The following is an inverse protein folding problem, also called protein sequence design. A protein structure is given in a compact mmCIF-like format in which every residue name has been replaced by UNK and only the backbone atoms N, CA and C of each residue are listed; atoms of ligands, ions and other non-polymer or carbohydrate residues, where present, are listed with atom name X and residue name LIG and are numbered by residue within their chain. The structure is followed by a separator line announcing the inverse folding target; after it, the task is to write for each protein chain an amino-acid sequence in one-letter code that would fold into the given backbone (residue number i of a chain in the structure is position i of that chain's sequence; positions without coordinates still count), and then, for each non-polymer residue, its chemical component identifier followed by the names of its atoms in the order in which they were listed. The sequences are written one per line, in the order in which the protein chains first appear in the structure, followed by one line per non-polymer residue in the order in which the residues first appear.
data_IF_022264663444
#
_entry.id   IF_022264663444
#
_cell.length_a   1.000
_cell.length_b   1.000
_cell.length_c   1.000
_cell.angle_alpha   90.00
_cell.angle_beta   90.00
_cell.angle_gamma   90.00
#
_symmetry.space_group_name_H-M   'P 1'
#
loop_
_entity.id
_entity.type
_entity.pdbx_description
1 polymer ?
#
# COMPACT_ATOMS: atom_id res chain seq x y z
N UNK A 1 -0.18 2.26 -13.73
CA UNK A 1 1.62 2.81 -13.26
C UNK A 1 2.45 3.44 -14.05
N UNK A 2 2.91 4.23 -14.70
CA UNK A 2 3.67 4.82 -15.87
C UNK A 2 4.59 4.32 -15.52
N UNK A 3 5.75 4.52 -16.47
CA UNK A 3 7.32 4.03 -16.70
C UNK A 3 7.81 4.98 -15.56
N UNK A 4 7.60 6.16 -16.06
CA UNK A 4 8.24 7.34 -15.14
C UNK A 4 8.20 6.76 -13.50
N UNK A 5 7.63 6.63 -12.77
CA UNK A 5 6.82 6.08 -11.70
C UNK A 5 7.64 4.64 -11.51
N UNK A 6 7.68 3.93 -11.91
CA UNK A 6 8.45 2.78 -11.39
C UNK A 6 9.89 2.89 -11.65
N UNK A 7 11.12 3.72 -12.71
CA UNK A 7 12.43 3.97 -12.68
C UNK A 7 12.07 5.22 -11.77
N UNK A 8 11.59 6.08 -11.27
CA UNK A 8 12.26 6.85 -10.01
C UNK A 8 11.99 6.19 -8.93
N UNK A 9 11.23 5.45 -8.80
CA UNK A 9 10.97 4.75 -7.62
C UNK A 9 12.53 3.79 -7.61
N UNK A 10 12.95 2.83 -8.42
CA UNK A 10 13.99 2.19 -8.86
C UNK A 10 15.29 2.64 -8.28
N UNK A 11 15.64 3.96 -9.04
CA UNK A 11 16.59 4.63 -9.10
C UNK A 11 16.59 5.57 -7.32
N UNK A 12 15.59 5.85 -7.05
CA UNK A 12 15.75 6.37 -5.60
C UNK A 12 16.37 5.32 -4.14
N UNK A 13 15.62 4.37 -4.76
CA UNK A 13 16.08 3.11 -3.88
C UNK A 13 17.45 2.41 -4.09
N UNK A 14 17.96 2.84 -4.69
CA UNK A 14 19.77 2.22 -5.28
C UNK A 14 20.69 3.26 -4.28
N UNK A 15 20.20 4.11 -4.16
CA UNK A 15 20.76 5.33 -3.49
C UNK A 15 20.35 5.53 -1.65
N UNK A 16 19.44 5.24 -1.48
CA UNK A 16 18.62 5.87 -0.42
C UNK A 16 17.87 4.48 0.09
N UNK A 17 17.72 4.34 1.72
CA UNK A 17 17.40 2.88 2.98
C UNK A 17 16.36 3.53 2.97
N UNK A 18 15.95 5.11 3.77
CA UNK A 18 15.00 5.34 4.66
C UNK A 18 13.62 5.35 3.85
N UNK A 19 12.83 5.02 4.05
CA UNK A 19 11.64 4.75 3.14
C UNK A 19 10.53 6.28 2.79
N UNK A 20 11.12 6.95 3.85
CA UNK A 20 10.37 8.19 3.85
C UNK A 20 11.31 8.83 2.88
N UNK A 21 12.71 9.31 2.33
CA UNK A 21 13.70 9.93 1.65
C UNK A 21 13.58 9.13 0.62
N UNK A 22 13.26 7.49 -0.10
CA UNK A 22 13.19 7.40 -1.01
C UNK A 22 11.42 7.99 -1.61
N UNK A 23 10.46 8.19 -1.14
CA UNK A 23 9.56 8.68 -1.43
C UNK A 23 9.86 10.10 -1.90
N UNK A 24 10.43 11.07 -0.75
CA UNK A 24 10.45 12.55 -0.94
C UNK A 24 11.25 12.28 -2.49
N UNK A 25 12.10 11.77 -2.48
CA UNK A 25 13.09 11.77 -4.02
C UNK A 25 12.34 11.38 -5.22
N UNK A 26 11.65 10.13 -5.16
CA UNK A 26 10.90 10.03 -6.18
C UNK A 26 9.73 10.68 -6.63
N UNK A 27 8.78 11.49 -5.28
CA UNK A 27 8.36 12.67 -5.87
C UNK A 27 9.30 13.52 -6.82
N UNK A 28 10.12 13.84 -5.81
CA UNK A 28 10.89 15.15 -6.87
C UNK A 28 11.43 14.77 -8.21
N UNK A 29 11.40 13.59 -8.39
CA UNK A 29 11.85 13.08 -9.63
C UNK A 29 10.32 13.62 -10.91
N UNK A 30 9.85 12.76 -10.20
CA UNK A 30 8.16 12.86 -10.81
C UNK A 30 8.05 14.12 -11.49
N UNK A 31 7.83 15.14 -10.55
CA UNK A 31 7.52 16.61 -10.84
C UNK A 31 8.45 17.21 -11.51
N UNK A 32 9.66 16.99 -11.46
CA UNK A 32 10.21 17.67 -12.20
C UNK A 32 11.02 17.28 -13.63
N UNK A 33 10.53 15.90 -13.64
CA UNK A 33 10.22 15.21 -15.08
C UNK A 33 8.60 15.75 -16.10
N UNK A 34 7.92 16.12 -15.22
CA UNK A 34 6.64 16.59 -15.98
C UNK A 34 6.77 17.89 -16.32
N UNK A 35 7.21 18.82 -15.72
CA UNK A 35 7.48 19.87 -15.69
C UNK A 35 8.44 20.20 -17.33
N UNK A 36 9.22 19.51 -17.64
CA UNK A 36 10.29 19.46 -18.62
C UNK A 36 9.47 18.68 -19.77
N UNK A 37 8.68 17.95 -19.90
CA UNK A 37 7.76 17.45 -21.29
C UNK A 37 6.69 18.32 -21.41
N UNK A 38 6.44 19.82 -20.95
CA UNK A 38 5.54 20.89 -20.85
C UNK A 38 4.10 20.63 -20.37
N UNK A 39 4.26 19.78 -19.97
CA UNK A 39 3.06 19.51 -18.67
C UNK A 39 2.52 20.35 -18.21
N UNK A 40 2.53 21.62 -18.61
CA UNK A 40 2.66 22.56 -17.32
C UNK A 40 0.76 22.77 -16.84
N UNK A 41 -0.13 22.13 -17.45
CA UNK A 41 -1.66 21.77 -17.30
C UNK A 41 -1.53 20.49 -16.48
N UNK A 42 -0.42 20.49 -16.12
CA UNK A 42 -0.88 20.20 -14.51
C UNK A 42 -1.91 18.76 -14.46
N UNK A 43 -1.45 17.49 -15.25
CA UNK A 43 -1.52 16.55 -14.56
C UNK A 43 -1.17 15.76 -13.24
N UNK A 44 -2.03 15.47 -12.44
CA UNK A 44 -1.54 14.94 -11.30
C UNK A 44 -1.18 13.95 -11.06
N UNK A 45 -0.73 13.84 -12.07
CA UNK A 45 0.11 12.01 -12.28
C UNK A 45 1.32 12.03 -10.62
N UNK A 46 0.49 11.13 -10.18
CA UNK A 46 1.08 10.74 -9.10
C UNK A 46 0.62 9.03 -8.87
N UNK A 47 1.58 8.56 -7.71
CA UNK A 47 1.20 7.47 -7.38
C UNK A 47 1.64 7.14 -6.17
N UNK A 48 -0.17 6.11 -5.50
CA UNK A 48 -0.10 5.48 -3.86
C UNK A 48 0.50 4.78 -4.20
N UNK A 49 1.66 4.80 -2.90
CA UNK A 49 2.91 3.27 -2.13
C UNK A 49 2.93 3.48 -0.77
N UNK A 50 2.86 2.13 -1.13
CA UNK A 50 3.55 1.75 0.92
C UNK A 50 4.99 0.87 0.54
N UNK A 51 5.50 1.85 1.15
CA UNK A 51 7.31 1.64 1.10
C UNK A 51 7.13 0.74 2.53
N UNK A 52 7.75 -0.38 2.90
CA UNK A 52 7.94 -1.19 3.86
C UNK A 52 9.50 -2.05 4.13
N UNK A 53 10.47 -1.16 5.19
CA UNK A 53 11.62 -2.07 5.41
C UNK A 53 11.84 -2.64 6.62
N UNK A 54 12.27 -4.17 6.45
CA UNK A 54 12.05 -5.43 7.43
C UNK A 54 13.15 -5.57 8.09
N UNK A 55 14.20 -5.44 9.60
CA UNK A 55 14.70 -5.22 10.13
C UNK A 55 14.32 -6.70 11.18
N UNK A 56 14.77 -8.04 10.73
CA UNK A 56 14.33 -9.35 10.79
C UNK A 56 15.13 -9.56 11.88
N UNK A 57 16.50 -8.76 12.09
CA UNK A 57 17.32 -9.14 13.70
C UNK A 57 17.04 -8.48 14.59
N UNK A 58 16.45 -6.99 14.49
CA UNK A 58 16.09 -6.33 15.23
C UNK A 58 14.57 -6.21 15.64
N UNK A 59 13.73 -6.94 14.40
CA UNK A 59 12.37 -6.98 14.49
C UNK A 59 11.51 -5.93 14.64
N UNK A 60 12.25 -5.00 13.88
CA UNK A 60 11.52 -3.77 13.69
C UNK A 60 11.13 -3.32 12.07
N UNK A 61 10.29 -2.63 11.84
CA UNK A 61 9.29 -2.06 10.54
C UNK A 61 9.63 -0.78 10.37
N UNK A 62 10.41 -0.47 9.66
CA UNK A 62 10.04 1.33 9.06
C UNK A 62 9.39 1.28 7.96
N UNK A 63 8.33 2.34 7.91
CA UNK A 63 6.88 2.29 6.77
C UNK A 63 7.34 3.77 7.16
N UNK A 64 7.35 4.04 5.39
CA UNK A 64 7.07 5.51 4.80
C UNK A 64 5.23 5.50 4.02
N UNK A 65 4.17 5.44 3.65
CA UNK A 65 3.43 5.71 2.95
C UNK A 65 2.40 6.46 2.61
N UNK A 66 2.25 6.54 1.16
CA UNK A 66 0.95 7.74 0.57
C UNK A 66 -0.23 7.42 -0.01
N UNK A 67 -0.98 7.21 0.46
CA UNK A 67 -2.60 6.78 0.47
C UNK A 67 -2.69 5.29 0.80
N UNK A 68 -1.98 4.41 0.29
CA UNK A 68 -1.98 3.15 0.53
C UNK A 68 -1.62 2.68 2.14
N UNK A 69 -2.31 2.55 3.04
CA UNK A 69 -2.45 2.03 4.72
C UNK A 69 -1.09 0.69 4.47
N UNK A 70 -0.70 0.62 5.94
CA UNK A 70 -0.47 -0.55 5.82
C UNK A 70 -0.70 -1.64 7.36
N UNK A 71 -1.02 -2.40 7.37
CA UNK A 71 -1.56 -3.58 8.70
C UNK A 71 -1.01 -4.31 9.22
N UNK A 72 -1.11 -4.61 10.47
CA UNK A 72 -0.50 -4.81 11.25
C UNK A 72 -1.55 -5.99 12.23
N UNK A 73 -1.20 -7.23 11.81
CA UNK A 73 -2.38 -8.58 12.71
C UNK A 73 -1.39 -9.05 13.32
N UNK A 74 -1.84 -8.97 14.70
CA UNK A 74 -1.28 -9.23 16.09
C UNK A 74 -2.25 -9.87 16.91
N UNK A 75 -2.10 -11.38 16.32
CA UNK A 75 -3.59 -12.01 17.11
C UNK A 75 -4.85 -11.64 16.74
N UNK A 76 -4.98 -11.10 17.23
CA UNK A 76 -6.40 -10.98 16.67
C UNK A 76 -7.28 -9.24 16.13
N UNK A 77 -6.09 -8.31 16.67
CA UNK A 77 -5.76 -7.24 16.45
C UNK A 77 -5.56 -6.57 15.14
N UNK A 78 -5.85 -5.45 14.70
CA UNK A 78 -5.37 -4.74 13.63
C UNK A 78 -4.55 -3.15 14.09
N UNK A 79 -3.95 -3.50 13.79
CA UNK A 79 -3.11 -1.83 14.00
C UNK A 79 -2.98 -1.16 12.37
N UNK A 80 -3.61 -0.47 12.53
CA UNK A 80 -4.13 0.69 11.37
C UNK A 80 -2.71 1.84 11.09
N UNK A 81 -1.34 1.48 10.38
CA UNK A 81 -0.48 2.51 10.45
C UNK A 81 -0.78 3.20 9.07
N UNK A 82 -1.47 4.47 9.23
CA UNK A 82 -2.30 5.16 8.43
C UNK A 82 -1.32 5.92 7.20
N UNK A 83 -1.12 5.93 6.77
CA UNK A 83 -0.53 6.67 5.16
C UNK A 83 -0.74 8.13 4.78
N UNK A 84 0.14 9.09 4.42
CA UNK A 84 0.29 10.51 4.50
C UNK A 84 -1.16 10.64 3.45
N UNK A 85 -1.91 11.76 3.40
CA UNK A 85 -3.34 11.88 2.47
C UNK A 85 -2.57 12.93 1.49
N UNK A 86 -1.79 12.23 0.43
CA UNK A 86 -1.37 12.86 -0.33
C UNK A 86 -0.60 11.47 -1.38
N UNK A 87 -0.29 11.93 -2.77
CA UNK A 87 0.38 11.06 -3.72
C UNK A 87 1.80 11.19 -3.91
N UNK A 88 2.32 10.15 -4.16
CA UNK A 88 3.89 10.22 -4.56
C UNK A 88 3.95 11.00 -5.89
N UNK A 89 3.84 12.56 -6.26
CA UNK A 89 3.47 13.07 -7.62
C UNK A 89 2.99 14.71 -7.21
N UNK A 90 2.92 15.22 -8.22
CA UNK A 90 1.80 16.43 -7.94
C UNK A 90 0.90 16.45 -7.52
N UNK A 91 0.82 17.29 -6.28
CA UNK A 91 -0.26 17.87 -5.43
C UNK A 91 -0.37 18.46 -4.64
N UNK A 92 -1.64 19.07 -4.23
CA UNK A 92 -1.50 20.74 -3.10
C UNK A 92 -0.37 20.69 -2.31
N UNK A 93 -0.32 19.63 -1.52
CA UNK A 93 0.60 19.57 -0.02
C UNK A 93 1.93 18.68 -1.36
N UNK A 94 2.52 18.69 -2.22
CA UNK A 94 3.81 18.12 -2.86
C UNK A 94 4.81 18.96 -1.77
N UNK A 95 4.78 19.97 -1.57
CA UNK A 95 5.62 20.68 -0.74
C UNK A 95 5.95 20.18 1.33
N UNK A 96 5.04 19.12 1.42
CA UNK A 96 5.36 18.54 2.88
C UNK A 96 5.85 17.04 2.52
N UNK A 97 7.19 16.82 3.35
CA UNK A 97 7.80 15.74 3.26
C UNK A 97 6.79 14.24 3.61
N UNK A 98 7.26 13.07 2.75
CA UNK A 98 6.92 11.82 3.36
C UNK A 98 7.45 11.76 4.47
N UNK A 99 6.68 11.44 5.71
CA UNK A 99 7.55 11.34 6.75
C UNK A 99 7.60 9.60 7.41
N UNK A 100 8.54 8.81 8.45
CA UNK A 100 8.34 7.61 8.67
C UNK A 100 7.86 7.32 9.53
N UNK A 101 7.78 6.11 9.76
CA UNK A 101 7.17 5.49 11.21
C UNK A 101 7.92 4.46 11.44
N UNK A 102 8.41 4.18 12.70
CA UNK A 102 9.44 2.92 13.00
C UNK A 102 8.43 1.75 14.41
N UNK A 103 8.32 0.92 13.82
CA UNK A 103 7.27 0.02 14.46
C UNK A 103 8.11 -1.66 14.92
N UNK A 104 7.85 -1.30 16.51
CA UNK A 104 8.72 -3.16 16.97
C UNK A 104 7.65 -4.30 16.57
N UNK A 105 8.29 -5.21 16.14
CA UNK A 105 7.40 -6.51 15.80
C UNK A 105 7.54 -7.75 16.55
N UNK A 106 6.31 -8.34 16.58
CA UNK A 106 6.33 -9.45 17.64
C UNK A 106 6.09 -10.50 17.13
N UNK A 107 6.77 -11.37 17.21
CA UNK A 107 6.84 -12.84 16.28
C UNK A 107 5.63 -13.59 16.51
N UNK A 108 4.95 -13.47 15.04
CA UNK A 108 3.88 -13.97 14.74
C UNK A 108 2.90 -12.88 13.87
N UNK A 109 3.40 -11.73 14.02
CA UNK A 109 3.00 -10.34 13.21
C UNK A 109 2.92 -10.94 12.19
N UNK A 110 1.82 -10.22 11.11
CA UNK A 110 1.91 -10.41 10.11
C UNK A 110 1.34 -8.87 9.29
N UNK A 111 2.49 -8.42 8.84
CA UNK A 111 2.38 -7.22 7.77
C UNK A 111 1.46 -7.66 6.80
N UNK A 112 0.29 -6.60 6.23
CA UNK A 112 -0.22 -6.29 5.23
C UNK A 112 0.15 -5.19 4.30
N UNK A 113 0.11 -4.85 3.26
CA UNK A 113 0.60 -3.80 2.11
C UNK A 113 -0.41 -4.03 1.17
N UNK A 114 -1.08 -3.21 0.76
CA UNK A 114 -2.57 -3.16 -0.11
C UNK A 114 -2.97 -2.21 -0.97
N UNK A 115 -3.17 -1.99 -2.08
CA UNK A 115 -3.69 -1.29 -2.97
C UNK A 115 -5.20 -1.33 -2.11
N UNK A 116 -6.08 -0.39 -3.11
CA UNK A 116 -7.78 0.15 -2.86
C UNK A 116 -8.53 -0.45 -3.52
N UNK A 117 -7.94 -1.74 -4.46
CA UNK A 117 -8.93 -2.20 -5.32
C UNK A 117 -9.58 -3.51 -4.44
N UNK A 118 -8.73 -4.14 -3.67
CA UNK A 118 -9.73 -4.78 -3.09
C UNK A 118 -10.81 -4.41 -2.39
N UNK A 119 -11.22 -3.07 -1.13
CA UNK A 119 -11.67 -2.95 -0.32
C UNK A 119 -12.65 -2.25 -1.39
N UNK A 120 -12.07 -1.51 -2.27
CA UNK A 120 -12.90 -0.94 -3.13
C UNK A 120 -13.93 -1.82 -4.24
N UNK A 121 -13.51 -2.80 -4.21
CA UNK A 121 -14.47 -4.02 -5.16
C UNK A 121 -16.00 -3.67 -4.97
N UNK A 122 -16.77 -3.90 -5.61
CA UNK A 122 -18.39 -3.80 -5.78
C UNK A 122 -18.72 -5.88 -5.55
N UNK A 123 -19.65 -5.73 -5.34
CA UNK A 123 -19.87 -7.24 -5.33
C UNK A 123 -21.14 -7.54 -4.51
N UNK A 124 -21.15 -8.59 -4.09
CA UNK A 124 -22.07 -9.30 -2.88
C UNK A 124 -23.47 -9.36 -3.54
N UNK A 125 -24.85 -9.97 -2.71
CA UNK A 125 -26.29 -9.95 -3.54
C UNK A 125 -26.67 -8.61 -3.64
N UNK A 126 -25.95 -7.55 -3.15
CA UNK A 126 -26.55 -6.14 -3.31
C UNK A 126 -25.52 -4.69 -4.04
N UNK A 127 -24.27 -5.47 -4.31
CA UNK A 127 -23.80 -4.63 -5.27
C UNK A 127 -23.00 -3.91 -4.60
N UNK A 128 -22.16 -3.75 -3.18
CA UNK A 128 -21.77 -2.62 -2.55
C UNK A 128 -20.61 -3.41 -2.49
N UNK A 129 -19.82 -1.71 -1.87
CA UNK A 129 -18.08 -1.86 -2.14
C UNK A 129 -17.92 -3.00 -0.90
N UNK A 130 -16.83 -3.92 -1.22
CA UNK A 130 -16.15 -4.57 0.12
C UNK A 130 -15.95 -4.30 0.93
N UNK A 131 -14.85 -3.02 1.27
CA UNK A 131 -14.76 -1.68 2.53
C UNK A 131 -13.47 -2.46 2.92
N UNK A 132 -12.94 -1.84 3.37
CA UNK A 132 -11.16 -1.61 4.14
C UNK A 132 -11.78 -2.63 5.31
N UNK A 133 -13.34 -2.30 6.48
CA UNK A 133 -13.57 -2.85 7.34
C UNK A 133 -13.62 -4.63 7.43
N UNK A 134 -14.46 -4.86 6.30
CA UNK A 134 -14.70 -6.19 6.27
C UNK A 134 -13.15 -7.00 5.79
N UNK A 135 -12.58 -6.38 5.45
CA UNK A 135 -11.07 -6.78 5.04
C UNK A 135 -10.09 -7.14 6.07
N UNK A 136 -10.18 -6.41 6.68
CA UNK A 136 -9.72 -5.87 8.21
C UNK A 136 -9.92 -6.76 8.98
N UNK A 137 -11.36 -7.54 8.98
CA UNK A 137 -11.97 -8.42 9.68
C UNK A 137 -11.43 -9.47 9.19
N UNK A 138 -11.64 -10.11 8.14
CA UNK A 138 -11.36 -11.31 6.96
C UNK A 138 -9.63 -12.02 7.30
N UNK A 139 -8.57 -10.28 7.45
CA UNK A 139 -7.26 -10.58 7.47
C UNK A 139 -6.99 -11.22 9.42
N UNK A 140 -7.31 -10.83 10.15
CA UNK A 140 -7.35 -10.58 11.46
C UNK A 140 -7.93 -12.07 11.99
N UNK A 141 -9.14 -12.58 11.66
CA UNK A 141 -9.94 -13.98 12.09
C UNK A 141 -9.15 -14.86 11.65
N UNK A 142 -8.41 -14.47 10.29
CA UNK A 142 -7.89 -15.55 9.91
C UNK A 142 -6.06 -16.24 9.90
N UNK A 143 -5.83 -14.61 11.07
CA UNK A 143 -4.55 -14.67 10.81
C UNK A 143 -3.02 -16.01 11.31
N UNK A 144 -4.21 -16.87 12.18
CA UNK A 144 -3.49 -17.79 12.81
C UNK A 144 -3.13 -18.75 11.42
N UNK A 145 -3.63 -19.24 10.20
CA UNK A 145 -3.35 -19.56 9.17
C UNK A 145 -2.28 -19.60 8.55
N UNK A 146 -1.78 -20.85 8.21
CA UNK A 146 -0.35 -20.26 7.00
C UNK A 146 -0.70 -19.71 6.00
N UNK A 147 0.72 -18.85 5.33
CA UNK A 147 0.32 -17.63 4.52
C UNK A 147 -0.20 -18.15 2.81
N UNK A 148 0.06 -19.22 2.75
CA UNK A 148 -0.37 -19.67 1.82
C UNK A 148 -1.80 -19.85 1.69
N UNK A 149 -2.28 -20.94 2.66
CA UNK A 149 -3.88 -20.87 3.02
C UNK A 149 -4.73 -19.66 3.18
N UNK A 150 -4.13 -18.21 3.69
CA UNK A 150 -4.29 -16.98 3.84
C UNK A 150 -4.35 -16.40 2.49
N UNK A 151 -3.43 -16.97 1.70
CA UNK A 151 -4.19 -16.37 0.16
C UNK A 151 -5.03 -16.45 -0.45
N UNK A 152 -5.27 -18.41 -0.44
CA UNK A 152 -6.14 -18.89 -1.00
C UNK A 152 -7.99 -18.68 -0.23
N UNK A 153 -7.88 -18.02 1.11
CA UNK A 153 -9.13 -17.69 1.26
C UNK A 153 -9.28 -15.96 0.65
N UNK A 154 -8.56 -15.42 0.42
CA UNK A 154 -8.57 -14.00 0.19
C UNK A 154 -9.21 -14.04 -1.10
N UNK A 155 -8.04 -14.41 -2.19
CA UNK A 155 -8.61 -14.95 -3.46
C UNK A 155 -9.86 -15.50 -3.56
N UNK A 156 -10.23 -16.66 -2.89
CA UNK A 156 -11.68 -17.23 -2.94
C UNK A 156 -12.61 -15.85 -2.83
N UNK A 157 -12.27 -15.43 -1.44
CA UNK A 157 -13.22 -14.27 -0.98
C UNK A 157 -13.95 -13.49 -2.51
N UNK A 158 -12.43 -12.76 -2.34
CA UNK A 158 -12.07 -11.85 -3.19
C UNK A 158 -13.43 -12.29 -4.98
N UNK A 159 -13.32 -13.43 -5.00
CA UNK A 159 -14.12 -14.12 -6.27
C UNK A 159 -15.24 -14.00 -6.08
N UNK A 160 -15.47 -14.96 -4.71
CA UNK A 160 -16.97 -15.38 -4.73
C UNK A 160 -17.71 -13.36 -4.01
N UNK A 161 -17.17 -12.37 -4.09
CA UNK A 161 -17.70 -11.30 -3.60
C UNK A 161 -17.85 -10.28 -4.76
N UNK A 162 -17.23 -11.16 -5.92
CA UNK A 162 -16.85 -9.99 -7.37
C UNK A 162 -18.20 -10.71 -8.36
N UNK A 163 -18.58 -11.82 -7.75
CA UNK A 163 -19.30 -12.90 -8.56
C UNK A 163 -18.90 -12.51 -10.29
N UNK A 164 -20.47 -12.19 -11.07
CA UNK A 164 -20.71 -11.47 -12.00
C UNK A 164 -20.60 -10.55 -12.83
N UNK A 165 -19.89 -9.38 -11.74
CA UNK A 165 -19.52 -8.19 -11.88
C UNK A 165 -18.11 -7.81 -12.23
N UNK A 166 -17.85 -6.78 -13.04
CA UNK A 166 -16.24 -6.65 -13.44
C UNK A 166 -15.78 -5.85 -12.10
N UNK A 167 -13.81 -6.04 -12.31
CA UNK A 167 -13.56 -5.64 -11.60
C UNK A 167 -12.90 -4.58 -11.50
N UNK A 168 -13.06 -3.87 -11.05
CA UNK A 168 -13.23 -1.97 -10.96
C UNK A 168 -11.45 -1.64 -11.09
N UNK A 169 -11.22 -2.20 -9.98
CA UNK A 169 -9.02 -2.06 -10.37
C UNK A 169 -8.49 -2.62 -10.05
N UNK A 170 -6.68 -2.72 -10.12
CA UNK A 170 -5.51 -3.54 -10.01
C UNK A 170 -5.99 -4.28 -8.33
N UNK A 171 -5.69 -5.03 -8.11
CA UNK A 171 -5.56 -5.89 -6.94
C UNK A 171 -4.43 -6.63 -6.49
N UNK A 172 -3.80 -6.16 -5.26
CA UNK A 172 -2.43 -6.10 -4.97
C UNK A 172 -2.55 -6.21 -3.93
N UNK A 173 -2.00 -7.15 -2.72
CA UNK A 173 -2.05 -7.44 -1.17
C UNK A 173 -0.88 -8.26 -0.94
N UNK A 174 0.22 -7.98 -0.27
CA UNK A 174 1.15 -8.54 0.27
C UNK A 174 1.50 -8.89 1.33
N UNK A 175 1.31 -9.95 2.08
CA UNK A 175 1.33 -10.58 3.37
C UNK A 175 2.98 -10.85 4.21
N UNK A 176 3.45 -10.67 5.09
CA UNK A 176 4.67 -10.69 5.14
C UNK A 176 5.02 -11.17 7.25
N UNK A 177 4.85 -12.88 7.53
CA UNK A 177 4.93 -13.14 8.45
C UNK A 177 6.52 -12.75 9.12
N UNK A 178 5.94 -12.57 10.61
CA UNK A 178 7.28 -12.08 11.40
C UNK A 178 7.57 -13.17 12.25
#
# INVERSE_FOLDING_TARGET
MSLLNITSLEKASETLIQPSDILNSTRKTIIERLKKDGSELGGKDGMDASLTVYDFKNKKLIIAAANNPVWIVRGKETIDIKAGKMPVGKHDRDTVSFTQQEIDLQTGDVVFTLTDGFPDQFGGEKGKKFMSKNLRELLSANSYLPMLEQKRLLEKTFADWVGDLEQVDDVTLIGVRV
#
